data_IF_112762824807
#
_entry.id   IF_112762824807
#
_cell.length_a   1.000
_cell.length_b   1.000
_cell.length_c   1.000
_cell.angle_alpha   90.00
_cell.angle_beta   90.00
_cell.angle_gamma   90.00
#
_symmetry.space_group_name_H-M   'P 1'
#
loop_
_entity.id
_entity.type
_entity.pdbx_description
1 polymer ?
#
# COMPACT_ATOMS: atom_id res chain seq x y z
N UNK A 1 -27.39 -34.67 9.39
CA UNK A 1 -26.76 -34.32 8.08
C UNK A 1 -27.44 -33.32 7.49
N UNK A 2 -26.73 -32.40 7.57
CA UNK A 2 -26.50 -31.15 6.41
C UNK A 2 -25.49 -30.72 6.02
N UNK A 3 -25.97 -30.71 4.94
CA UNK A 3 -24.86 -30.85 4.12
C UNK A 3 -25.18 -29.28 3.64
N UNK A 4 -23.71 -28.66 4.28
CA UNK A 4 -23.38 -27.24 3.91
C UNK A 4 -23.07 -27.65 2.13
N UNK A 5 -23.64 -26.95 1.26
CA UNK A 5 -23.14 -27.23 0.03
C UNK A 5 -21.90 -25.51 -0.04
N UNK A 6 -20.78 -25.80 0.38
CA UNK A 6 -19.65 -24.88 -0.36
C UNK A 6 -19.75 -24.42 -1.65
N UNK A 7 -20.54 -22.95 -1.60
CA UNK A 7 -20.41 -22.08 -2.73
C UNK A 7 -19.36 -22.02 -3.11
N UNK A 8 -18.55 -22.73 -4.45
CA UNK A 8 -17.11 -22.47 -4.89
C UNK A 8 -17.11 -20.94 -4.97
N UNK A 9 -15.89 -20.16 -4.48
CA UNK A 9 -15.96 -18.90 -4.58
C UNK A 9 -15.10 -18.61 -5.80
N UNK A 10 -15.93 -18.34 -6.91
CA UNK A 10 -15.71 -18.56 -8.21
C UNK A 10 -14.80 -17.40 -9.11
N UNK A 11 -14.25 -17.13 -8.25
CA UNK A 11 -12.28 -16.25 -8.70
C UNK A 11 -11.31 -17.52 -8.84
N UNK A 12 -11.53 -18.49 -8.18
CA UNK A 12 -10.32 -19.60 -7.81
C UNK A 12 -9.48 -20.09 -8.81
N UNK A 13 -10.68 -21.23 -9.28
CA UNK A 13 -10.85 -21.61 -10.86
C UNK A 13 -9.72 -20.70 -12.35
N UNK A 14 -10.25 -19.77 -12.69
CA UNK A 14 -9.76 -19.02 -13.92
C UNK A 14 -8.57 -18.27 -13.33
N UNK A 15 -8.39 -17.73 -12.26
CA UNK A 15 -6.65 -17.35 -12.09
C UNK A 15 -5.65 -17.95 -12.02
N UNK A 16 -6.07 -19.44 -11.73
CA UNK A 16 -5.06 -19.98 -11.88
C UNK A 16 -4.51 -20.50 -13.01
N UNK A 17 -5.21 -20.29 -14.63
CA UNK A 17 -5.25 -20.37 -15.46
C UNK A 17 -4.68 -19.10 -16.77
N UNK A 18 -4.56 -18.73 -16.16
CA UNK A 18 -4.20 -17.12 -16.29
C UNK A 18 -2.51 -17.10 -16.50
N UNK A 19 -2.80 -17.86 -14.66
CA UNK A 19 -1.37 -17.69 -14.36
C UNK A 19 0.15 -19.05 -14.37
N UNK A 20 -0.71 -19.88 -14.99
CA UNK A 20 0.06 -20.81 -15.72
C UNK A 20 0.36 -20.48 -17.35
N UNK A 21 -0.32 -19.86 -18.34
CA UNK A 21 -0.41 -19.00 -18.84
C UNK A 21 0.89 -17.97 -18.77
N UNK A 22 0.49 -17.41 -17.59
CA UNK A 22 1.92 -15.95 -17.88
C UNK A 22 3.78 -16.85 -17.24
N UNK A 23 3.06 -18.20 -16.52
CA UNK A 23 4.65 -18.82 -16.12
C UNK A 23 5.04 -19.18 -17.98
N UNK A 24 4.26 -19.82 -18.50
CA UNK A 24 4.72 -20.41 -19.76
C UNK A 24 5.36 -19.11 -20.65
N UNK A 25 4.34 -17.85 -21.04
CA UNK A 25 5.18 -16.86 -21.32
C UNK A 25 6.26 -16.18 -20.90
N UNK A 26 6.76 -16.30 -19.09
CA UNK A 26 7.62 -15.64 -18.53
C UNK A 26 8.93 -16.62 -19.23
N UNK A 27 9.05 -17.98 -19.03
CA UNK A 27 9.83 -18.51 -20.16
C UNK A 27 10.38 -18.69 -21.07
N UNK A 28 9.71 -17.67 -21.90
CA UNK A 28 10.08 -17.20 -23.25
C UNK A 28 10.12 -15.40 -23.67
N UNK A 29 10.48 -14.81 -22.21
CA UNK A 29 10.05 -13.44 -22.71
C UNK A 29 10.76 -12.65 -21.03
N UNK A 30 11.98 -12.26 -21.52
CA UNK A 30 13.06 -11.93 -21.03
C UNK A 30 12.53 -10.56 -19.72
N UNK A 31 11.67 -9.47 -20.54
CA UNK A 31 10.82 -8.72 -19.84
C UNK A 31 10.21 -8.72 -18.84
N UNK A 32 9.27 -9.55 -18.85
CA UNK A 32 8.45 -10.47 -18.26
C UNK A 32 9.03 -11.54 -17.12
N UNK A 33 10.43 -12.24 -17.17
CA UNK A 33 11.10 -12.86 -16.17
C UNK A 33 11.45 -11.87 -15.15
N UNK A 34 12.56 -10.37 -16.01
CA UNK A 34 12.91 -9.59 -14.80
C UNK A 34 11.73 -9.04 -13.61
N UNK A 35 10.82 -8.72 -14.18
CA UNK A 35 9.58 -8.31 -13.71
C UNK A 35 8.78 -9.33 -12.80
N UNK A 36 8.92 -10.79 -13.03
CA UNK A 36 8.82 -11.24 -11.71
C UNK A 36 9.67 -11.12 -11.17
N UNK A 37 10.94 -11.60 -11.28
CA UNK A 37 11.98 -11.41 -9.84
C UNK A 37 11.82 -10.01 -8.95
N UNK A 38 11.75 -8.86 -9.69
CA UNK A 38 11.43 -7.51 -9.41
C UNK A 38 10.65 -7.98 -8.08
N UNK A 39 9.13 -8.14 -8.80
CA UNK A 39 7.80 -8.49 -8.08
C UNK A 39 8.11 -9.33 -6.60
N UNK A 40 8.82 -10.24 -7.26
CA UNK A 40 9.36 -11.45 -5.84
C UNK A 40 10.01 -10.75 -5.01
N UNK A 41 10.82 -9.94 -5.17
CA UNK A 41 12.05 -9.26 -4.25
C UNK A 41 10.89 -8.33 -3.06
N UNK A 42 10.42 -7.87 -4.29
CA UNK A 42 9.66 -6.72 -3.51
C UNK A 42 8.91 -7.18 -2.49
N UNK A 43 8.05 -8.35 -2.97
CA UNK A 43 6.89 -9.14 -1.63
C UNK A 43 7.44 -10.31 -0.79
N UNK A 44 9.16 -10.25 -0.79
CA UNK A 44 10.06 -11.10 0.04
C UNK A 44 9.90 -10.25 0.78
N UNK A 45 10.52 -8.86 0.27
CA UNK A 45 11.37 -7.31 1.24
C UNK A 45 10.04 -6.52 2.45
N UNK A 46 8.38 -6.77 1.73
CA UNK A 46 6.96 -6.40 2.39
C UNK A 46 6.99 -7.42 3.47
N UNK A 47 7.14 -8.55 3.38
CA UNK A 47 6.45 -9.87 4.19
C UNK A 47 8.00 -9.83 5.38
N UNK A 48 9.22 -9.96 4.87
CA UNK A 48 10.26 -10.32 6.00
C UNK A 48 9.91 -8.78 6.99
N UNK A 49 9.49 -7.91 6.47
CA UNK A 49 9.86 -6.27 7.29
C UNK A 49 8.39 -6.51 8.00
N UNK A 50 7.27 -6.63 7.72
CA UNK A 50 6.16 -6.79 8.36
C UNK A 50 6.01 -8.12 9.56
N UNK A 51 6.43 -9.38 9.00
CA UNK A 51 7.45 -10.30 9.85
C UNK A 51 8.15 -9.63 10.90
N UNK A 52 9.17 -9.45 10.74
CA UNK A 52 9.72 -8.52 11.90
C UNK A 52 9.93 -7.91 12.70
N UNK A 53 8.75 -6.97 12.55
CA UNK A 53 8.20 -5.62 13.00
C UNK A 53 6.95 -6.03 14.22
N UNK A 54 6.20 -7.37 13.42
CA UNK A 54 5.22 -7.71 14.29
C UNK A 54 3.96 -7.02 14.23
N UNK A 55 4.02 -6.01 13.01
CA UNK A 55 3.30 -4.90 12.91
C UNK A 55 3.23 -4.19 11.77
N UNK A 56 2.61 -3.09 11.34
CA UNK A 56 2.91 -1.79 10.00
C UNK A 56 3.50 -1.06 11.20
N UNK A 57 5.00 -0.58 10.64
CA UNK A 57 5.78 -0.01 11.21
C UNK A 57 6.30 1.00 9.95
N UNK A 58 6.42 2.20 10.79
CA UNK A 58 7.33 3.69 9.05
C UNK A 58 7.90 2.33 8.09
N UNK A 59 9.55 1.55 8.94
CA UNK A 59 9.95 0.85 7.63
C UNK A 59 8.87 -0.17 7.13
N UNK A 60 8.02 -0.76 7.52
CA UNK A 60 7.21 -1.62 6.58
C UNK A 60 6.64 -1.07 5.94
N UNK A 61 6.23 0.34 5.85
CA UNK A 61 5.52 1.21 4.82
C UNK A 61 6.29 1.30 3.49
N UNK A 62 7.70 1.67 3.50
CA UNK A 62 8.66 1.69 2.63
C UNK A 62 8.98 0.96 1.72
N UNK A 63 9.16 -0.58 1.62
CA UNK A 63 8.72 -0.81 0.54
C UNK A 63 7.56 -1.41 -0.04
N UNK A 64 6.59 -1.31 0.49
CA UNK A 64 5.59 -0.90 -0.13
C UNK A 64 4.93 0.00 -0.71
N UNK A 65 5.94 1.33 -0.12
CA UNK A 65 5.15 2.78 -1.29
C UNK A 65 6.21 2.29 -2.50
N UNK A 66 7.49 1.70 -2.07
CA UNK A 66 8.31 1.31 -3.24
C UNK A 66 7.51 0.36 -4.42
N UNK A 67 7.18 -0.82 -3.95
CA UNK A 67 6.45 -1.55 -4.52
C UNK A 67 5.58 -0.38 -5.87
N UNK A 68 4.72 -0.01 -5.19
CA UNK A 68 3.67 1.08 -5.44
C UNK A 68 4.60 1.57 -6.61
N UNK A 69 5.17 2.76 -6.30
CA UNK A 69 5.77 3.52 -7.48
C UNK A 69 6.52 2.63 -8.55
N UNK A 70 7.48 0.88 -8.28
CA UNK A 70 8.37 0.21 -9.03
C UNK A 70 7.14 -0.33 -10.32
N UNK A 71 5.77 -0.59 -9.98
CA UNK A 71 4.98 -1.55 -10.13
C UNK A 71 3.99 -0.35 -11.29
N UNK A 72 4.08 0.99 -10.64
CA UNK A 72 3.20 2.22 -11.84
C UNK A 72 4.04 2.43 -12.85
N UNK A 73 5.54 2.69 -12.24
CA UNK A 73 6.27 3.29 -13.38
C UNK A 73 6.40 1.93 -14.45
N UNK A 74 6.82 0.88 -14.42
CA UNK A 74 6.82 -0.09 -15.35
C UNK A 74 5.50 -0.63 -15.97
N UNK A 75 4.29 -0.57 -15.77
CA UNK A 75 3.40 -0.42 -15.88
C UNK A 75 3.35 0.69 -17.02
N UNK A 76 3.24 1.79 -16.76
CA UNK A 76 3.17 3.05 -17.66
C UNK A 76 3.85 2.60 -18.94
N UNK A 77 5.55 2.36 -18.51
CA UNK A 77 6.27 2.45 -19.55
C UNK A 77 5.77 0.97 -20.75
N UNK A 78 5.31 0.01 -20.22
CA UNK A 78 4.32 -0.58 -20.74
C UNK A 78 3.51 -0.56 -21.92
N UNK A 79 2.67 0.52 -21.27
CA UNK A 79 1.67 0.76 -22.05
C UNK A 79 1.80 1.97 -22.71
N UNK A 80 2.86 2.56 -22.50
CA UNK A 80 3.03 3.94 -23.50
C UNK A 80 3.94 3.36 -24.90
N UNK A 81 5.17 2.17 -24.42
CA UNK A 81 5.93 1.34 -25.52
C UNK A 81 4.87 0.44 -26.40
N UNK A 82 3.43 -0.20 -25.92
CA UNK A 82 2.70 -0.90 -26.56
C UNK A 82 1.72 -0.01 -27.68
N UNK A 83 0.98 1.29 -27.02
CA UNK A 83 0.93 2.41 -27.86
C UNK A 83 1.51 2.98 -29.16
N UNK A 84 3.20 3.21 -28.79
CA UNK A 84 3.99 3.54 -29.69
C UNK A 84 3.89 2.75 -31.06
N UNK A 85 3.97 1.44 -30.70
CA UNK A 85 4.39 0.30 -31.28
C UNK A 85 3.02 0.21 -32.36
N UNK A 86 1.91 0.41 -32.11
CA UNK A 86 0.63 0.60 -32.55
C UNK A 86 0.79 1.58 -33.40
N UNK A 87 1.24 2.56 -32.83
CA UNK A 87 0.90 3.39 -34.05
C UNK A 87 1.71 3.51 -34.84
N UNK A 88 2.98 3.09 -34.91
CA UNK A 88 4.53 3.17 -35.66
C UNK A 88 4.17 1.90 -37.04
N UNK A 89 3.62 1.11 -36.43
CA UNK A 89 3.03 -0.60 -37.31
C UNK A 89 2.11 -0.40 -38.47
N UNK A 90 2.42 -0.58 -39.49
CA UNK A 90 1.43 -0.87 -40.87
C UNK A 90 0.76 -2.05 -41.10
N UNK A 91 -0.86 -1.54 -40.98
CA UNK A 91 -2.03 -2.52 -40.83
C UNK A 91 -3.35 -1.66 -41.21
N UNK A 92 -4.30 -2.23 -41.52
CA UNK A 92 -5.54 -2.01 -42.20
C UNK A 92 -6.06 -1.15 -41.12
N UNK A 93 -7.28 -0.86 -41.87
CA UNK A 93 -7.84 0.76 -40.75
C UNK A 93 -8.45 -0.46 -39.53
N UNK A 94 -9.30 -1.51 -40.11
CA UNK A 94 -9.95 -2.34 -39.31
C UNK A 94 -8.75 -2.39 -38.09
N UNK A 95 -7.42 -2.99 -38.45
CA UNK A 95 -6.92 -3.65 -37.61
C UNK A 95 -5.96 -2.45 -36.54
N UNK A 96 -5.94 -1.30 -36.65
CA UNK A 96 -5.89 0.11 -36.27
C UNK A 96 -7.11 0.06 -35.29
N UNK A 97 -8.54 0.50 -35.64
CA UNK A 97 -9.35 0.90 -34.82
C UNK A 97 -9.38 -0.20 -33.71
N UNK A 98 -9.02 -1.32 -33.59
CA UNK A 98 -9.30 -2.81 -32.46
C UNK A 98 -8.02 -2.95 -31.43
N UNK A 99 -6.85 -2.20 -32.45
CA UNK A 99 -5.65 -1.81 -31.59
C UNK A 99 -5.95 -0.32 -30.47
N UNK A 100 -6.22 0.50 -31.38
CA UNK A 100 -6.98 1.77 -30.34
C UNK A 100 -7.65 1.35 -29.27
N UNK A 101 -9.09 0.20 -29.88
CA UNK A 101 -9.59 0.00 -28.58
C UNK A 101 -8.40 -0.64 -27.42
N UNK A 102 -7.83 -1.42 -27.37
CA UNK A 102 -6.79 -1.93 -26.31
C UNK A 102 -5.78 -1.04 -25.79
N UNK A 103 -5.38 0.06 -26.51
CA UNK A 103 -5.25 0.97 -25.40
C UNK A 103 -5.72 1.61 -24.79
N UNK A 104 -6.79 2.70 -25.27
CA UNK A 104 -8.35 2.85 -24.50
C UNK A 104 -8.02 1.92 -23.40
N UNK A 105 -8.57 0.96 -23.38
CA UNK A 105 -8.74 -0.40 -22.49
C UNK A 105 -8.05 0.10 -21.10
N UNK A 106 -6.35 0.07 -21.78
CA UNK A 106 -5.22 -0.12 -21.00
C UNK A 106 -4.96 1.40 -20.22
N UNK A 107 -5.58 2.58 -21.09
CA UNK A 107 -5.37 4.01 -20.05
C UNK A 107 -6.42 4.04 -19.15
N UNK A 108 -7.76 3.74 -19.45
CA UNK A 108 -8.51 3.82 -18.37
C UNK A 108 -8.77 2.79 -17.34
N UNK A 109 -8.09 1.06 -17.50
CA UNK A 109 -8.05 0.43 -16.48
C UNK A 109 -7.27 1.86 -15.63
N UNK A 110 -5.67 1.81 -16.06
CA UNK A 110 -4.61 2.14 -15.39
C UNK A 110 -5.25 3.63 -14.85
N UNK A 111 -5.99 4.51 -15.35
CA UNK A 111 -6.26 5.71 -14.70
C UNK A 111 -7.25 5.44 -13.00
N UNK A 112 -7.92 4.54 -13.89
CA UNK A 112 -9.19 3.79 -12.90
C UNK A 112 -7.84 3.58 -11.68
N UNK A 113 -7.52 2.56 -11.47
CA UNK A 113 -6.01 1.74 -10.49
C UNK A 113 -5.48 3.23 -10.05
N UNK A 114 -5.08 3.51 -10.42
CA UNK A 114 -3.62 5.01 -10.07
C UNK A 114 -4.60 5.78 -9.42
N UNK A 115 -5.98 6.12 -9.75
CA UNK A 115 -6.80 7.16 -8.72
C UNK A 115 -6.97 6.73 -7.46
N UNK A 116 -7.29 5.47 -6.69
CA UNK A 116 -7.03 4.90 -5.63
C UNK A 116 -6.06 4.38 -5.17
N UNK A 117 -5.58 4.60 -5.77
CA UNK A 117 -3.70 4.25 -5.25
C UNK A 117 -3.51 5.74 -4.64
N UNK A 118 -3.44 6.82 -5.28
CA UNK A 118 -3.66 8.16 -5.07
C UNK A 118 -4.37 8.51 -3.68
N UNK A 119 -5.35 8.30 -3.63
CA UNK A 119 -6.38 8.31 -2.46
C UNK A 119 -5.79 7.57 -1.64
N UNK A 120 -4.96 6.35 -1.42
CA UNK A 120 -4.52 5.63 -0.25
C UNK A 120 -3.00 6.27 -0.05
N UNK A 121 -2.35 6.82 -1.25
CA UNK A 121 -1.34 7.36 -0.82
C UNK A 121 -1.70 8.92 -0.03
N UNK A 122 -2.59 9.45 -0.15
CA UNK A 122 -2.82 10.69 0.41
C UNK A 122 -3.17 10.75 1.68
N UNK A 123 -4.02 9.10 2.37
CA UNK A 123 -4.72 8.92 3.45
C UNK A 123 -3.01 8.70 4.30
N UNK A 124 -1.98 8.29 3.63
CA UNK A 124 -0.77 8.08 4.31
C UNK A 124 -0.37 9.28 4.13
N UNK A 125 0.10 10.71 3.76
CA UNK A 125 0.15 11.40 3.58
C UNK A 125 -0.48 12.46 4.62
N UNK A 126 -1.66 12.49 5.20
CA UNK A 126 -2.55 12.92 6.14
C UNK A 126 -2.01 12.12 7.39
N UNK A 127 -2.25 10.82 7.32
CA UNK A 127 -1.35 10.12 8.85
C UNK A 127 -0.05 10.75 9.02
N UNK A 128 1.55 10.77 8.47
CA UNK A 128 2.22 11.49 8.57
C UNK A 128 2.07 12.51 8.99
N UNK A 129 1.67 13.64 8.22
CA UNK A 129 1.54 14.48 8.90
C UNK A 129 1.26 14.52 10.71
N UNK A 130 -0.06 14.04 10.91
CA UNK A 130 -0.79 13.90 12.22
C UNK A 130 0.84 13.05 13.01
N UNK A 131 1.35 12.30 12.62
CA UNK A 131 2.40 11.70 13.09
C UNK A 131 3.74 12.72 14.22
N UNK A 132 3.88 13.79 12.24
CA UNK A 132 4.62 14.87 13.02
C UNK A 132 4.34 15.99 13.79
N UNK A 133 2.84 16.02 13.96
CA UNK A 133 1.95 16.91 14.77
C UNK A 133 2.42 16.63 16.21
N UNK A 134 2.33 15.50 16.16
CA UNK A 134 2.29 14.92 17.19
C UNK A 134 3.08 14.48 18.26
N UNK A 135 4.30 13.98 17.46
CA UNK A 135 6.14 14.47 17.96
C UNK A 135 6.25 15.92 17.94
N UNK A 136 5.91 17.35 17.41
CA UNK A 136 6.20 18.49 17.68
C UNK A 136 5.68 18.39 19.11
N UNK A 137 4.19 18.20 19.72
CA UNK A 137 4.16 18.58 20.25
C UNK A 137 4.49 17.15 21.92
N UNK A 138 4.76 16.34 21.34
CA UNK A 138 5.69 15.52 22.33
C UNK A 138 6.94 16.01 22.66
N UNK A 139 7.84 16.53 22.00
CA UNK A 139 9.08 16.85 22.11
C UNK A 139 9.13 17.87 22.85
N UNK A 140 7.58 19.36 22.74
CA UNK A 140 7.69 19.99 23.35
C UNK A 140 7.20 19.93 24.93
N UNK A 141 6.62 19.05 25.88
CA UNK A 141 6.99 18.52 27.01
C UNK A 141 7.88 17.84 26.98
N UNK A 142 8.74 17.18 26.27
CA UNK A 142 9.74 16.65 27.07
C UNK A 142 10.85 17.71 27.67
N UNK A 143 11.18 18.83 26.36
CA UNK A 143 11.85 20.06 26.56
C UNK A 143 11.31 20.39 27.64
N UNK A 144 10.08 20.77 28.25
CA UNK A 144 9.61 21.84 29.28
C UNK A 144 10.13 20.67 30.49
N UNK A 145 10.27 19.41 30.45
CA UNK A 145 10.51 18.62 31.83
C UNK A 145 12.32 18.93 31.93
N UNK A 146 13.24 18.73 30.67
CA UNK A 146 14.75 19.29 31.19
C UNK A 146 14.91 20.62 31.36
N UNK A 147 13.81 21.86 31.14
CA UNK A 147 14.48 23.08 31.18
C UNK A 147 13.92 23.56 32.54
N UNK A 148 13.27 22.42 33.63
CA UNK A 148 13.30 22.69 34.88
C UNK A 148 13.66 22.72 35.63
N UNK A 149 14.06 23.78 36.62
CA UNK A 149 15.55 24.19 37.67
C UNK A 149 15.36 23.01 38.50
N UNK A 150 16.36 22.19 39.14
CA UNK A 150 16.58 21.55 40.61
C UNK A 150 15.92 22.23 41.96
N UNK A 151 15.71 22.78 42.10
CA UNK A 151 14.98 23.62 43.08
C UNK A 151 13.75 23.65 42.94
N UNK A 152 12.56 23.52 42.28
CA UNK A 152 11.17 23.01 42.33
C UNK A 152 10.64 22.55 43.27
N UNK A 153 9.55 22.50 43.92
CA UNK A 153 9.03 21.32 45.12
C UNK A 153 8.49 20.54 44.39
N UNK A 154 8.57 19.24 44.17
CA UNK A 154 8.63 17.94 43.85
C UNK A 154 7.11 18.14 43.75
N UNK A 155 6.42 17.94 44.04
CA UNK A 155 4.63 17.81 43.97
C UNK A 155 4.00 18.40 43.06
N UNK A 156 4.18 19.91 42.91
CA UNK A 156 3.73 20.49 41.88
C UNK A 156 4.78 20.62 40.45
N UNK A 157 5.79 20.35 40.68
CA UNK A 157 6.59 19.33 39.34
C UNK A 157 5.50 18.15 38.68
N UNK A 158 5.66 17.55 39.45
CA UNK A 158 5.29 15.86 38.83
C UNK A 158 3.68 16.20 38.07
N UNK A 159 2.73 16.79 39.13
CA UNK A 159 1.62 17.29 38.81
C UNK A 159 1.86 18.28 37.37
N UNK A 160 1.98 18.77 37.08
CA UNK A 160 2.43 19.74 35.70
C UNK A 160 2.92 18.84 34.43
N UNK A 161 3.47 18.16 34.85
CA UNK A 161 4.54 17.35 34.20
C UNK A 161 3.05 15.76 33.51
N UNK A 162 2.65 15.62 34.34
CA UNK A 162 1.49 14.65 34.12
C UNK A 162 0.63 15.10 33.22
N UNK A 163 -0.16 16.61 33.88
CA UNK A 163 -0.92 17.01 33.25
C UNK A 163 -0.88 17.24 31.53
N UNK A 164 0.19 17.81 31.31
CA UNK A 164 1.51 17.90 30.15
C UNK A 164 1.28 16.36 29.36
N UNK A 165 1.68 15.34 29.92
CA UNK A 165 1.18 13.89 29.09
C UNK A 165 -0.02 13.38 29.33
N UNK A 166 -1.04 13.65 29.79
CA UNK A 166 -2.54 13.54 29.92
C UNK A 166 -3.17 14.55 28.75
N UNK A 167 -2.82 15.35 28.35
CA UNK A 167 -2.84 16.41 27.67
C UNK A 167 -2.90 15.70 26.10
N UNK A 168 -1.69 14.72 25.83
CA UNK A 168 -1.54 13.91 24.64
C UNK A 168 -2.54 12.91 24.73
N UNK A 169 -2.72 12.13 25.80
CA UNK A 169 -4.03 11.21 25.87
C UNK A 169 -4.93 11.77 25.00
N UNK A 170 -5.32 12.86 25.50
CA UNK A 170 -6.58 13.82 24.85
C UNK A 170 -6.74 13.59 23.24
N UNK A 171 -5.46 13.46 23.07
CA UNK A 171 -5.51 13.21 20.80
C UNK A 171 -6.00 11.92 20.57
N UNK A 172 -5.88 11.28 21.84
CA UNK A 172 -6.14 9.46 20.95
C UNK A 172 -7.15 9.25 20.06
N UNK A 173 -8.68 10.11 20.17
CA UNK A 173 -9.19 9.73 19.12
C UNK A 173 -8.59 10.13 17.70
N UNK A 174 -8.24 11.33 17.29
CA UNK A 174 -7.43 11.48 16.09
C UNK A 174 -6.40 10.61 15.74
N UNK A 175 -6.00 10.02 15.95
CA UNK A 175 -4.80 8.61 15.13
C UNK A 175 -5.90 7.57 14.97
N UNK A 176 -6.71 6.71 16.52
CA UNK A 176 -8.27 5.94 15.97
C UNK A 176 -9.03 6.54 14.65
N UNK A 177 -9.00 7.74 14.53
CA UNK A 177 -9.92 8.13 12.94
C UNK A 177 -9.02 8.20 11.76
N UNK A 178 -8.20 8.76 11.63
CA UNK A 178 -6.78 8.20 10.75
C UNK A 178 -6.81 6.66 10.61
N UNK A 179 -6.16 5.57 11.31
CA UNK A 179 -5.94 4.42 11.55
C UNK A 179 -7.34 3.67 10.51
N UNK A 180 -8.82 4.09 10.60
CA UNK A 180 -9.58 3.95 10.39
C UNK A 180 -9.74 4.08 8.59
N UNK A 181 -9.37 5.46 8.84
CA UNK A 181 -9.72 6.34 7.38
C UNK A 181 -8.97 5.82 6.35
N UNK A 182 -7.71 5.13 7.11
CA UNK A 182 -6.24 4.25 6.08
C UNK A 182 -6.96 2.62 5.88
N UNK A 183 -7.67 1.89 7.10
CA UNK A 183 -8.25 0.85 6.74
C UNK A 183 -9.05 1.25 5.52
N UNK A 184 -10.27 2.11 5.47
CA UNK A 184 -11.12 2.22 4.56
C UNK A 184 -10.39 2.41 3.41
N UNK A 185 -9.56 3.08 2.93
CA UNK A 185 -8.64 3.31 1.84
C UNK A 185 -7.91 1.86 1.22
N UNK A 186 -7.55 1.42 2.54
CA UNK A 186 -6.72 -0.03 1.82
C UNK A 186 -8.32 -0.76 1.30
N UNK A 187 -8.90 -1.08 2.06
CA UNK A 187 -10.00 -1.59 1.81
C UNK A 187 -10.76 -0.93 0.28
N UNK A 188 -10.61 -0.11 -0.16
CA UNK A 188 -11.49 0.39 -1.35
C UNK A 188 -9.87 0.04 -2.60
N UNK A 189 -9.09 -0.14 -2.03
CA UNK A 189 -7.70 -0.56 -3.12
C UNK A 189 -7.63 -1.45 -3.43
N UNK A 190 -7.99 -2.66 -2.19
CA UNK A 190 -8.34 -3.88 -2.61
C UNK A 190 -9.17 -4.23 -3.34
N UNK A 191 -10.58 -4.09 -3.14
CA UNK A 191 -11.50 -4.44 -4.08
C UNK A 191 -11.47 -3.97 -5.01
N UNK A 192 -10.43 -3.01 -5.40
CA UNK A 192 -9.96 -2.22 -7.02
C UNK A 192 -9.46 -3.17 -7.69
N UNK A 193 -7.97 -3.63 -6.57
CA UNK A 193 -7.70 -4.75 -7.41
C UNK A 193 -8.10 -6.12 -7.78
N UNK A 194 -8.89 -6.33 -7.15
CA UNK A 194 -10.15 -7.22 -7.55
C UNK A 194 -10.85 -7.09 -8.54
N UNK A 195 -11.12 -5.96 -8.86
CA UNK A 195 -11.82 -5.23 -10.17
C UNK A 195 -11.37 -5.39 -11.19
N UNK A 196 -10.01 -4.56 -11.13
CA UNK A 196 -8.85 -4.96 -12.11
C UNK A 196 -8.87 -6.12 -12.76
N UNK A 197 -8.28 -7.01 -12.03
CA UNK A 197 -8.20 -8.42 -12.28
C UNK A 197 -9.40 -9.13 -12.95
N UNK A 198 -10.28 -9.10 -12.87
CA UNK A 198 -11.39 -9.47 -13.08
C UNK A 198 -12.08 -8.84 -14.47
N UNK A 199 -11.49 -7.55 -14.76
CA UNK A 199 -12.01 -6.68 -15.88
C UNK A 199 -10.59 -7.59 -17.05
N UNK A 200 -9.51 -7.61 -16.63
CA UNK A 200 -8.20 -8.40 -17.26
C UNK A 200 -8.28 -9.14 -17.65
N UNK A 201 -8.65 -10.28 -17.01
CA UNK A 201 -9.24 -11.57 -17.11
C UNK A 201 -9.99 -11.69 -18.53
N UNK A 202 -11.32 -11.30 -17.95
CA UNK A 202 -12.04 -10.99 -19.06
C UNK A 202 -11.30 -10.48 -20.50
N UNK A 203 -10.81 -9.54 -20.50
CA UNK A 203 -9.77 -9.15 -21.72
C UNK A 203 -8.76 -10.62 -22.11
N UNK A 204 -8.54 -11.01 -21.64
CA UNK A 204 -7.49 -12.13 -21.63
C UNK A 204 -8.31 -13.27 -22.55
N UNK A 205 -9.35 -13.16 -21.96
CA UNK A 205 -10.28 -14.37 -22.72
C UNK A 205 -10.86 -14.13 -24.23
N UNK A 206 -11.06 -12.96 -24.45
CA UNK A 206 -11.26 -12.82 -25.77
C UNK A 206 -9.94 -12.97 -26.36
N UNK A 207 -8.69 -13.10 -26.04
CA UNK A 207 -7.38 -13.22 -26.76
C UNK A 207 -7.31 -14.47 -27.32
N UNK A 208 -8.14 -15.66 -26.82
CA UNK A 208 -7.58 -16.93 -26.71
C UNK A 208 -7.97 -18.06 -28.18
N UNK A 209 -8.60 -17.55 -28.92
CA UNK A 209 -9.03 -18.03 -30.20
C UNK A 209 -8.27 -17.41 -31.17
N UNK A 210 -7.96 -16.72 -31.77
CA UNK A 210 -7.21 -15.95 -32.99
C UNK A 210 -6.23 -14.92 -33.62
N UNK A 211 -5.41 -15.19 -32.99
CA UNK A 211 -4.11 -14.00 -32.70
C UNK A 211 -2.66 -14.52 -32.45
N UNK A 212 -1.97 -14.90 -33.07
CA UNK A 212 -0.59 -14.96 -33.21
C UNK A 212 0.21 -13.43 -33.13
N UNK A 213 -0.32 -12.52 -33.76
CA UNK A 213 0.15 -10.97 -33.79
C UNK A 213 -0.44 -10.89 -32.46
N UNK A 214 -0.85 -11.31 -31.58
CA UNK A 214 -0.99 -11.19 -29.67
C UNK A 214 0.18 -10.88 -28.76
N UNK A 215 1.79 -11.33 -29.68
CA UNK A 215 2.21 -11.33 -28.35
C UNK A 215 2.80 -10.04 -27.46
N UNK A 216 2.67 -8.83 -27.87
CA UNK A 216 2.76 -7.65 -27.39
C UNK A 216 1.77 -7.62 -26.24
N UNK A 217 0.47 -7.51 -27.04
CA UNK A 217 -0.76 -7.45 -26.09
C UNK A 217 -0.80 -8.29 -25.03
N UNK A 218 -0.35 -9.52 -25.44
CA UNK A 218 -0.02 -10.65 -23.83
C UNK A 218 0.79 -10.14 -23.19
N UNK A 219 1.96 -9.90 -23.33
CA UNK A 219 3.09 -9.53 -22.51
C UNK A 219 2.48 -8.64 -21.67
N UNK A 220 1.88 -7.03 -22.57
CA UNK A 220 1.55 -5.89 -21.30
C UNK A 220 0.56 -6.46 -20.25
N UNK A 221 -0.55 -7.19 -21.07
CA UNK A 221 -1.63 -7.57 -19.88
C UNK A 221 -1.40 -8.63 -18.99
N UNK A 222 -0.20 -9.56 -19.08
CA UNK A 222 0.29 -10.52 -18.81
C UNK A 222 0.62 -10.08 -17.37
N UNK A 223 1.78 -8.67 -17.40
CA UNK A 223 2.41 -8.18 -16.80
C UNK A 223 1.53 -6.92 -15.75
N UNK A 224 0.38 -6.66 -16.22
CA UNK A 224 -0.54 -5.51 -15.31
C UNK A 224 -0.86 -6.60 -14.85
N UNK A 225 -1.53 -7.73 -15.16
CA UNK A 225 -1.78 -8.61 -14.13
C UNK A 225 -1.39 -9.39 -13.12
N UNK A 226 -0.07 -9.71 -13.26
CA UNK A 226 0.69 -10.31 -12.08
C UNK A 226 1.52 -9.08 -11.28
N UNK A 227 1.15 -7.99 -11.43
CA UNK A 227 1.14 -6.69 -10.72
C UNK A 227 0.10 -6.23 -9.72
N UNK A 228 -0.58 -6.35 -10.73
CA UNK A 228 -2.30 -6.63 -10.01
C UNK A 228 -2.54 -7.83 -8.72
N UNK A 229 -2.35 -8.52 -8.96
CA UNK A 229 -2.16 -10.04 -7.87
C UNK A 229 -1.15 -9.36 -6.43
N UNK A 230 -0.01 -9.08 -7.14
CA UNK A 230 1.16 -9.09 -5.81
C UNK A 230 0.22 -7.78 -5.03
N UNK A 231 -0.31 -6.66 -6.15
CA UNK A 231 -1.03 -5.60 -5.40
C UNK A 231 -2.26 -5.61 -3.96
N UNK A 232 -2.63 -6.88 -4.74
CA UNK A 232 -4.00 -6.83 -4.00
C UNK A 232 -3.55 -7.99 -3.19
N UNK A 233 -2.58 -8.80 -2.77
CA UNK A 233 -1.78 -9.52 -1.95
C UNK A 233 -1.48 -8.64 -0.75
N UNK A 234 -0.72 -7.45 -0.86
CA UNK A 234 -0.18 -5.92 -0.16
C UNK A 234 -1.53 -4.92 0.15
N UNK A 235 -2.27 -4.98 -0.04
CA UNK A 235 -3.63 -4.36 -0.03
C UNK A 235 -4.38 -5.43 1.00
N UNK A 236 -4.25 -6.33 0.94
CA UNK A 236 -5.16 -7.62 2.17
C UNK A 236 -4.35 -7.80 3.41
N UNK A 237 -2.64 -7.73 2.97
CA UNK A 237 -1.86 -7.54 4.20
C UNK A 237 -1.67 -6.33 5.20
N UNK A 238 -2.23 -4.92 4.56
CA UNK A 238 -2.07 -3.99 4.97
C UNK A 238 -3.05 -3.74 5.78
N UNK A 239 -4.66 -3.95 5.06
CA UNK A 239 -5.63 -3.78 5.37
C UNK A 239 -6.14 -5.19 6.85
N UNK A 240 -5.52 -6.23 6.74
CA UNK A 240 -5.49 -7.19 8.02
C UNK A 240 -4.91 -6.76 9.09
N UNK A 241 -3.69 -6.28 8.95
CA UNK A 241 -2.57 -5.98 9.47
C UNK A 241 -2.74 -4.60 10.66
N UNK A 242 -3.48 -3.61 9.95
CA UNK A 242 -4.18 -2.06 10.33
C UNK A 242 -5.62 -2.55 11.31
N UNK A 243 -6.14 -3.25 10.65
CA UNK A 243 -7.42 -4.12 11.54
C UNK A 243 -7.25 -5.00 13.03
N UNK A 244 -6.04 -5.41 12.55
CA UNK A 244 -5.98 -6.49 13.61
C UNK A 244 -4.08 -6.76 13.45
N UNK A 245 -3.01 -5.66 14.36
CA UNK A 245 -1.87 -5.81 14.23
C UNK A 245 -1.37 -7.51 14.54
N UNK A 246 -1.77 -7.90 15.76
CA UNK A 246 -1.72 -9.31 15.78
C UNK A 246 -1.20 -10.22 15.01
N UNK A 247 -1.95 -10.10 13.73
CA UNK A 247 -1.97 -11.16 12.32
C UNK A 247 -0.53 -10.76 11.87
N UNK A 248 0.23 -9.54 12.05
CA UNK A 248 1.14 -9.74 11.04
C UNK A 248 2.07 -10.99 10.67
N UNK A 249 2.72 -11.29 12.02
CA UNK A 249 3.37 -12.59 11.84
C UNK A 249 3.00 -13.86 11.85
N UNK A 250 1.79 -13.96 11.80
CA UNK A 250 1.17 -15.13 11.42
C UNK A 250 0.66 -15.18 9.78
N UNK A 251 0.48 -13.96 9.20
CA UNK A 251 0.19 -13.76 7.64
C UNK A 251 1.43 -13.97 7.16
N UNK A 252 2.79 -13.44 7.55
CA UNK A 252 3.93 -13.22 7.14
C UNK A 252 4.89 -14.07 7.46
N UNK A 253 4.64 -15.28 8.07
CA UNK A 253 5.10 -16.69 8.24
C UNK A 253 4.81 -17.80 7.21
N UNK A 254 3.41 -17.53 7.19
CA UNK A 254 2.97 -18.37 5.94
C UNK A 254 2.89 -18.08 4.48
N UNK A 255 3.61 -16.66 4.42
CA UNK A 255 3.47 -16.35 3.55
C UNK A 255 5.18 -16.26 2.34
N UNK A 256 6.01 -16.42 3.07
CA UNK A 256 7.44 -15.93 3.15
C UNK A 256 8.27 -17.19 2.81
N UNK A 257 7.40 -18.53 3.00
CA UNK A 257 8.14 -19.78 1.92
C UNK A 257 7.56 -19.87 0.78
N UNK A 258 6.53 -19.10 0.38
CA UNK A 258 5.45 -19.06 -0.76
C UNK A 258 6.68 -18.47 -1.93
N UNK A 259 6.27 -17.28 -1.37
CA UNK A 259 7.36 -16.23 -2.50
C UNK A 259 8.56 -16.90 -3.05
N UNK A 260 9.52 -17.44 -2.52
CA UNK A 260 10.65 -18.48 -3.02
C UNK A 260 10.81 -19.55 -3.86
N UNK A 261 9.30 -20.02 -3.83
CA UNK A 261 8.71 -21.06 -4.83
C UNK A 261 8.12 -20.38 -6.30
N UNK A 262 8.54 -21.63 -7.54
CA UNK A 262 8.24 -21.75 -8.61
C UNK A 262 7.23 -21.34 -9.54
N UNK A 263 5.93 -21.82 -8.54
CA UNK A 263 4.98 -20.81 -9.07
C UNK A 263 4.24 -19.90 -7.93
N UNK A 264 5.19 -19.09 -7.10
CA UNK A 264 5.02 -18.11 -6.00
C UNK A 264 3.90 -17.39 -6.57
N UNK A 265 3.39 -16.73 -7.56
CA UNK A 265 2.57 -15.63 -7.60
C UNK A 265 1.23 -16.82 -7.50
N UNK A 266 0.73 -17.56 -8.21
CA UNK A 266 -0.56 -18.22 -7.48
C UNK A 266 -0.39 -18.93 -6.38
N UNK A 267 0.64 -19.30 -6.05
CA UNK A 267 0.32 -20.00 -4.31
C UNK A 267 0.72 -18.99 -3.46
N UNK A 268 1.45 -17.74 -3.88
CA UNK A 268 1.00 -16.58 -2.82
C UNK A 268 -0.33 -15.75 -2.61
N UNK A 269 -1.15 -15.82 -3.83
CA UNK A 269 -2.48 -15.40 -4.22
C UNK A 269 -3.29 -16.68 -2.97
N UNK A 270 -3.50 -17.75 -3.48
CA UNK A 270 -4.05 -18.92 -2.98
C UNK A 270 -3.75 -19.02 -1.12
N UNK A 271 -2.47 -18.46 -0.70
CA UNK A 271 -2.01 -18.89 0.01
C UNK A 271 -2.76 -17.66 1.06
N UNK A 272 -2.25 -16.30 1.11
CA UNK A 272 -2.70 -15.22 1.06
C UNK A 272 -4.02 -15.35 1.84
N UNK A 273 -5.08 -15.74 0.88
CA UNK A 273 -6.48 -15.74 0.84
C UNK A 273 -6.60 -17.03 2.19
N UNK A 274 -5.92 -17.82 2.46
CA UNK A 274 -5.89 -18.81 3.04
C UNK A 274 -5.89 -18.39 4.87
N UNK A 275 -4.87 -17.74 4.43
CA UNK A 275 -4.52 -17.09 5.61
C UNK A 275 -5.28 -16.13 6.31
N UNK A 276 -6.26 -15.24 5.39
CA UNK A 276 -6.64 -14.30 5.67
C UNK A 276 -7.99 -14.15 5.79
N UNK A 277 -8.80 -15.59 5.27
CA UNK A 277 -9.84 -16.30 5.62
C UNK A 277 -10.01 -16.87 7.48
N UNK A 278 -9.03 -17.67 7.01
CA UNK A 278 -8.21 -18.35 9.07
C UNK A 278 -8.28 -17.05 10.17
N UNK A 279 -7.94 -15.71 9.73
CA UNK A 279 -7.65 -14.89 10.37
C UNK A 279 -8.95 -14.48 10.68
N UNK A 280 -10.30 -14.29 10.02
CA UNK A 280 -11.00 -13.61 9.90
C UNK A 280 -12.24 -14.34 10.51
N UNK A 281 -11.93 -15.69 10.59
CA UNK A 281 -12.79 -16.48 11.26
C UNK A 281 -12.26 -16.45 12.71
N UNK A 282 -11.23 -15.89 13.18
CA UNK A 282 -10.60 -16.19 14.50
C UNK A 282 -11.37 -14.63 15.10
N UNK A 283 -11.13 -13.43 14.25
CA UNK A 283 -11.13 -12.06 14.94
C UNK A 283 -12.75 -11.53 15.07
N UNK A 284 -13.70 -12.18 14.52
CA UNK A 284 -15.16 -11.27 14.75
C UNK A 284 -15.55 -11.25 16.59
N UNK A 285 -14.74 -11.75 17.30
CA UNK A 285 -14.84 -11.96 18.73
C UNK A 285 -13.70 -11.19 19.26
N UNK A 286 -13.11 -10.39 18.84
CA UNK A 286 -11.85 -10.00 19.17
C UNK A 286 -11.23 -8.67 19.28
N UNK A 287 -11.93 -7.86 18.16
CA UNK A 287 -11.19 -6.84 17.48
C UNK A 287 -12.28 -5.42 17.92
N UNK A 288 -11.98 -5.27 19.18
CA UNK A 288 -12.86 -4.02 19.93
C UNK A 288 -11.77 -2.82 20.21
N UNK A 289 -10.49 -3.02 20.41
CA UNK A 289 -9.29 -2.31 20.47
C UNK A 289 -8.12 -2.29 19.69
N UNK A 290 -9.10 -1.50 18.38
CA UNK A 290 -7.85 -0.46 17.12
C UNK A 290 -7.02 -0.16 18.11
N UNK A 291 -5.44 -0.07 18.62
CA UNK A 291 -4.75 0.26 18.78
C UNK A 291 -3.24 0.41 18.32
N UNK A 292 -3.52 1.74 17.60
CA UNK A 292 -2.57 2.52 16.62
C UNK A 292 -1.69 1.75 15.36
N UNK A 293 -2.35 2.44 14.36
CA UNK A 293 -1.62 1.58 12.61
C UNK A 293 -0.38 1.56 12.63
N UNK A 294 0.90 2.65 13.48
CA UNK A 294 2.20 2.43 13.56
C UNK A 294 2.16 1.99 14.55
N UNK A 295 3.52 0.98 14.95
CA UNK A 295 4.34 0.73 16.02
C UNK A 295 4.57 1.63 16.61
N UNK A 296 5.65 2.60 16.04
CA UNK A 296 6.90 3.52 16.48
C UNK A 296 5.87 4.15 17.24
N UNK A 297 4.96 4.42 16.72
CA UNK A 297 3.64 5.76 17.93
C UNK A 297 3.10 5.32 19.47
N UNK A 298 2.74 3.97 18.90
CA UNK A 298 2.34 2.98 20.40
C UNK A 298 3.64 2.47 21.36
N UNK A 299 4.61 2.63 20.75
CA UNK A 299 5.77 2.43 21.38
C UNK A 299 6.23 3.18 22.46
N UNK A 300 6.32 5.07 21.91
CA UNK A 300 6.06 6.30 22.40
C UNK A 300 5.21 6.21 23.33
N UNK A 301 3.97 5.97 22.76
CA UNK A 301 2.60 6.13 23.74
C UNK A 301 3.06 4.91 24.99
N UNK A 302 3.15 3.99 24.87
CA UNK A 302 3.54 3.23 25.70
C UNK A 302 4.44 4.07 26.96
N UNK A 303 5.74 3.98 26.36
CA UNK A 303 6.81 4.64 27.27
C UNK A 303 6.53 6.04 27.82
N UNK A 304 5.23 6.71 26.93
CA UNK A 304 4.91 8.30 27.69
C UNK A 304 3.78 7.43 28.77
N UNK A 305 3.25 6.36 28.98
CA UNK A 305 2.19 5.73 30.03
C UNK A 305 3.35 5.66 31.15
N UNK A 306 4.21 4.73 30.40
CA UNK A 306 5.17 4.18 31.63
C UNK A 306 5.91 5.36 32.79
N UNK A 307 5.92 6.67 32.32
CA UNK A 307 6.34 7.96 32.89
C UNK A 307 5.03 8.00 33.65
N UNK A 308 3.81 8.50 33.20
CA UNK A 308 2.67 8.82 33.70
C UNK A 308 2.23 7.97 35.28
N UNK A 309 2.73 6.64 34.91
CA UNK A 309 2.18 5.56 36.25
C UNK A 309 3.45 5.46 37.40
N UNK A 310 4.53 6.01 37.03
CA UNK A 310 6.09 6.05 37.90
C UNK A 310 5.48 7.69 38.81
N UNK A 311 5.26 8.70 37.93
CA UNK A 311 5.09 9.89 38.65
C UNK A 311 4.13 9.81 39.48
N UNK A 312 2.97 8.73 38.99
CA UNK A 312 1.54 8.66 40.21
C UNK A 312 2.05 7.59 41.45
N UNK A 313 2.49 7.07 41.21
CA UNK A 313 2.75 6.02 42.43
C UNK A 313 3.45 6.69 43.10
N UNK A 314 4.45 7.81 42.63
CA UNK A 314 4.87 8.26 43.79
C UNK A 314 4.45 9.50 44.36
N UNK A 315 3.60 10.48 43.62
CA UNK A 315 2.58 10.84 44.43
C UNK A 315 1.63 10.68 45.15
N UNK A 316 1.82 9.43 45.19
CA UNK A 316 0.01 8.49 45.88
C UNK A 316 1.13 7.44 47.21
N UNK A 317 2.18 7.96 47.20
CA UNK A 317 3.15 7.23 48.12
C UNK A 317 4.34 7.47 48.24
N UNK A 318 3.75 8.88 49.54
CA UNK A 318 4.99 9.66 49.72
C UNK A 318 6.45 9.37 50.70
N UNK A 319 6.11 7.97 50.83
CA UNK A 319 7.26 7.17 51.56
C UNK A 319 8.73 6.81 50.25
N UNK A 320 7.91 7.12 49.13
CA UNK A 320 9.08 6.38 47.89
C UNK A 320 9.68 7.30 48.17
N UNK A 321 10.97 7.09 47.96
CA UNK A 321 12.03 7.99 47.40
C UNK A 321 12.14 7.81 45.21
N UNK A 322 11.58 8.86 45.17
CA UNK A 322 12.11 8.84 43.88
C UNK A 322 13.40 8.95 43.24
N UNK A 323 13.88 8.11 42.43
CA UNK A 323 14.92 8.02 41.63
C UNK A 323 14.79 8.94 40.82
N UNK A 324 15.02 10.48 40.80
CA UNK A 324 14.90 11.27 39.39
C UNK A 324 15.84 10.79 38.83
N UNK A 325 17.13 9.83 38.84
CA UNK A 325 18.05 10.13 38.18
C UNK A 325 16.89 8.58 36.95
N UNK A 326 16.35 7.53 37.61
CA UNK A 326 15.28 7.16 36.40
C UNK A 326 14.22 7.45 35.81
N UNK A 327 14.11 8.70 36.12
CA UNK A 327 13.31 9.30 35.62
C UNK A 327 13.54 10.19 34.59
N UNK A 328 14.66 10.63 35.17
CA UNK A 328 15.85 11.31 33.81
C UNK A 328 16.06 10.15 32.63
N UNK A 329 16.45 9.18 32.82
CA UNK A 329 16.84 8.03 31.93
C UNK A 329 15.84 8.01 31.07
N UNK A 330 14.44 7.38 31.93
CA UNK A 330 13.22 7.57 31.02
C UNK A 330 13.04 8.37 29.58
N UNK A 331 13.10 9.72 30.67
CA UNK A 331 12.21 10.80 29.68
C UNK A 331 14.08 10.83 28.77
N UNK A 332 14.77 10.79 29.10
CA UNK A 332 16.21 10.45 27.74
C UNK A 332 15.98 9.57 26.75
N UNK A 333 15.51 8.45 27.08
CA UNK A 333 15.17 7.38 26.20
C UNK A 333 13.73 7.63 25.90
N UNK A 334 13.05 8.33 25.98
CA UNK A 334 11.83 8.56 25.34
C UNK A 334 11.91 9.64 24.31
N UNK A 335 13.20 10.85 24.72
CA UNK A 335 13.60 11.84 23.68
C UNK A 335 14.36 11.18 22.57
N UNK A 336 15.06 10.23 22.66
CA UNK A 336 16.19 9.22 22.28
C UNK A 336 15.19 8.58 20.99
N UNK A 337 13.91 8.06 21.49
CA UNK A 337 12.92 7.35 20.61
C UNK A 337 11.80 8.21 19.50
N UNK A 338 11.79 9.27 20.49
CA UNK A 338 10.77 10.20 19.67
C UNK A 338 11.71 10.86 18.32
N UNK A 339 13.34 11.22 18.73
CA UNK A 339 13.80 11.78 17.38
C UNK A 339 14.12 11.24 16.12
N UNK A 340 14.21 9.43 16.46
CA UNK A 340 14.38 8.42 15.50
C UNK A 340 12.86 7.87 14.59
N UNK A 341 12.11 8.73 15.58
CA UNK A 341 10.62 8.20 14.84
C UNK A 341 10.63 9.49 13.76
N UNK A 342 10.87 10.99 14.08
CA UNK A 342 10.55 11.87 13.52
C UNK A 342 11.60 11.48 12.30
N UNK A 343 12.86 11.00 12.32
CA UNK A 343 14.00 11.24 10.82
C UNK A 343 13.19 9.71 10.22
N UNK A 344 12.15 8.86 11.01
CA UNK A 344 11.75 7.67 9.73
C UNK A 344 10.32 8.37 9.58
N UNK A 345 9.61 9.43 9.60
CA UNK A 345 8.65 10.43 9.04
C UNK A 345 9.12 10.54 7.94
N UNK A 346 9.35 11.68 8.30
CA UNK A 346 10.65 12.64 7.57
C UNK A 346 10.79 12.32 6.14
N UNK A 347 11.66 10.95 6.55
CA UNK A 347 12.07 9.81 5.04
C UNK A 347 10.53 9.15 4.51
N UNK A 348 10.00 8.62 5.32
CA UNK A 348 8.72 8.24 4.38
C UNK A 348 8.19 9.78 3.63
N UNK A 349 7.77 10.50 4.48
CA UNK A 349 7.19 11.36 3.29
C UNK A 349 7.58 11.75 2.49
N UNK A 350 8.69 11.81 2.38
CA UNK A 350 9.59 12.18 1.25
C UNK A 350 9.29 10.92 0.02
N UNK A 351 9.12 10.09 0.01
CA UNK A 351 8.96 8.89 -0.62
C UNK A 351 7.62 8.62 -1.30
N UNK A 352 6.46 8.90 -0.32
CA UNK A 352 5.16 8.99 -0.59
C UNK A 352 5.07 10.44 -1.29
N UNK A 353 5.73 11.61 -0.91
CA UNK A 353 5.79 12.73 -2.02
C UNK A 353 5.92 12.41 -3.40
N UNK A 354 7.35 11.81 -3.41
CA UNK A 354 7.77 11.94 -4.80
C UNK A 354 6.78 10.44 -5.36
N UNK A 355 6.40 9.26 -4.58
CA UNK A 355 5.50 8.14 -5.64
C UNK A 355 4.09 9.06 -5.81
N UNK A 356 3.70 9.83 -5.41
CA UNK A 356 2.33 10.65 -5.52
C UNK A 356 2.47 11.63 -6.92
N UNK A 357 3.50 12.74 -6.52
CA UNK A 357 3.95 13.52 -7.52
C UNK A 357 4.41 12.29 -9.73
N UNK A 358 4.82 11.21 -9.23
CA UNK A 358 5.29 10.28 -10.08
C UNK A 358 3.68 10.02 -10.74
N UNK A 359 2.96 9.25 -10.10
CA UNK A 359 1.42 8.88 -10.38
C UNK A 359 0.80 9.71 -11.03
N UNK A 360 0.92 11.03 -10.39
CA UNK A 360 0.00 12.15 -10.96
C UNK A 360 0.70 12.35 -12.85
N UNK A 361 1.81 12.64 -12.71
CA UNK A 361 2.24 13.11 -14.10
C UNK A 361 2.27 11.32 -15.21
N UNK A 362 2.20 10.39 -14.31
CA UNK A 362 2.13 9.63 -15.41
C UNK A 362 0.47 8.86 -15.72
N UNK A 363 0.36 9.73 -15.10
CA UNK A 363 -1.73 9.68 -15.59
C UNK A 363 -2.06 10.73 -16.33
N UNK A 364 -1.05 11.66 -16.41
CA UNK A 364 -1.21 13.15 -17.52
C UNK A 364 -0.65 12.24 -18.47
N UNK A 365 0.39 12.06 -19.00
CA UNK A 365 0.88 10.83 -20.13
C UNK A 365 0.44 10.05 -20.65
N UNK A 366 -0.75 9.17 -19.77
CA UNK A 366 -1.45 8.19 -19.98
C UNK A 366 -2.81 8.88 -20.92
N UNK A 367 -3.14 10.02 -20.28
CA UNK A 367 -4.23 10.76 -20.43
C UNK A 367 -4.12 11.35 -21.97
N UNK A 368 -2.93 11.99 -22.31
CA UNK A 368 -3.01 13.26 -23.32
C UNK A 368 -2.22 11.99 -24.48
N UNK A 369 -2.20 10.80 -23.93
CA UNK A 369 -2.10 9.47 -24.96
C UNK A 369 -3.12 9.36 -25.74
N UNK A 370 -4.27 9.17 -24.70
CA UNK A 370 -5.59 8.95 -24.98
C UNK A 370 -6.51 9.58 -25.99
N UNK A 371 -5.99 10.90 -25.93
CA UNK A 371 -6.31 12.02 -26.59
C UNK A 371 -5.95 12.41 -27.84
N UNK A 372 -4.64 12.32 -28.05
CA UNK A 372 -3.96 12.41 -29.56
C UNK A 372 -4.68 11.04 -30.29
N UNK A 373 -5.12 9.94 -29.56
CA UNK A 373 -5.66 9.02 -30.51
C UNK A 373 -7.47 9.13 -30.85
N UNK A 374 -7.84 10.51 -30.37
CA UNK A 374 -9.24 10.98 -30.36
C UNK A 374 -9.11 12.21 -31.65
N UNK A 375 -7.54 13.10 -31.46
CA UNK A 375 -7.79 13.98 -32.66
C UNK A 375 -7.03 13.51 -33.80
N UNK A 376 -6.82 12.84 -33.85
CA UNK A 376 -6.28 12.19 -35.45
C UNK A 376 -7.52 11.75 -36.15
N UNK A 377 -8.73 10.83 -35.31
CA UNK A 377 -9.74 11.17 -35.83
C UNK A 377 -10.52 12.15 -36.79
N UNK A 378 -10.58 13.45 -35.78
CA UNK A 378 -11.26 14.87 -36.24
C UNK A 378 -10.31 14.91 -37.80
N UNK A 379 -9.52 14.90 -37.52
CA UNK A 379 -8.02 15.52 -38.53
C UNK A 379 -8.54 14.64 -39.68
N UNK A 380 -8.53 13.17 -39.77
CA UNK A 380 -8.67 12.42 -40.91
C UNK A 380 -9.96 12.87 -41.39
N UNK A 381 -11.28 12.62 -40.65
CA UNK A 381 -12.65 13.03 -40.85
C UNK A 381 -12.74 14.16 -41.71
N UNK A 382 -11.59 15.27 -41.37
CA UNK A 382 -12.30 16.67 -42.03
C UNK A 382 -11.05 16.17 -43.66
N UNK A 383 -10.31 15.34 -43.58
CA UNK A 383 -9.88 15.38 -44.99
C UNK A 383 -10.60 14.28 -45.91
N UNK A 384 -11.09 13.25 -45.39
CA UNK A 384 -12.18 12.70 -46.24
C UNK A 384 -13.65 13.55 -46.30
N UNK A 385 -13.91 14.32 -45.36
CA UNK A 385 -14.93 15.40 -46.53
C UNK A 385 -14.62 15.98 -47.72
N UNK A 386 -13.12 16.77 -47.37
CA UNK A 386 -12.53 17.87 -48.15
C UNK A 386 -12.53 16.95 -49.63
N UNK A 387 -12.12 15.69 -49.60
CA UNK A 387 -11.96 15.15 -51.08
C UNK A 387 -13.20 14.62 -51.86
N UNK A 388 -14.30 14.71 -51.03
CA UNK A 388 -15.67 14.23 -51.78
C UNK A 388 -16.54 15.31 -51.90
N UNK A 389 -15.21 16.93 -52.09
CA UNK A 389 -16.58 17.82 -52.42
C UNK A 389 -16.29 18.30 -53.72
N UNK A 390 -14.63 17.74 -54.32
CA UNK A 390 -14.41 18.33 -55.51
C UNK A 390 -14.59 17.23 -56.90
N UNK A 391 -15.88 15.91 -56.29
CA UNK A 391 -15.74 15.61 -57.61
C UNK A 391 -17.47 15.84 -58.05
#
# INVERSE_FOLDING_TARGET
MTHTAEIPTKCSYSETLVSTSFQEHCKENADLQSWDTELKEHAEEIFKTVKSEGALSIDSWKPIINYWWCSNKKIVEEILAFKKDITEGEGSSRKKKKNEERVNFLADEYIKNSSNMLDFLSEIENFLLLARNSHSYTAKVIQQYFEIPNGMSGAEFYGKIVDNFKKLRGSDNIFDHSAKNLLKKAESLKSQHEEMLRNWQAEISKLSKKEKRAKLWKNVVNMIFVGAVVGLVIAQIVTAVIAAPAVAEAISSAIVPIAMAGHWTVSLFEESERAFKNLQELNEERCKETRIAIKELGDIKFSINGVINQINSVMYNPGSEMDREQLDFTMKEIKSKLGAFLNKVEDLEKDVEKTIKYIRKARDDVHIMNTQVTQVKKGAFCFESLARSDI
#
